data_IF_067048044925
#
_entry.id   IF_067048044925
#
_cell.length_a   1.000
_cell.length_b   1.000
_cell.length_c   1.000
_cell.angle_alpha   90.00
_cell.angle_beta   90.00
_cell.angle_gamma   90.00
#
_symmetry.space_group_name_H-M   'P 1'
#
loop_
_entity.id
_entity.type
_entity.pdbx_description
1 polymer ?
#
# COMPACT_ATOMS: atom_id res chain seq x y z
N UNK A 1 23.10 -23.32 10.36
CA UNK A 1 23.38 -21.97 10.90
C UNK A 1 23.05 -20.42 9.88
N UNK A 2 23.63 -20.58 8.80
CA UNK A 2 23.69 -19.53 7.35
C UNK A 2 21.93 -19.75 6.95
N UNK A 3 21.58 -20.85 6.65
CA UNK A 3 19.84 -20.83 6.17
C UNK A 3 19.06 -20.85 6.77
N UNK A 4 18.74 -20.95 8.30
CA UNK A 4 18.37 -20.78 9.23
C UNK A 4 17.65 -19.21 9.62
N UNK A 5 19.58 -18.55 9.32
CA UNK A 5 18.94 -16.89 9.70
C UNK A 5 18.19 -16.77 8.35
N UNK A 6 18.48 -16.70 7.06
CA UNK A 6 17.46 -16.70 6.42
C UNK A 6 16.25 -16.67 6.06
N UNK A 7 15.83 -17.81 6.21
CA UNK A 7 14.36 -18.25 6.63
C UNK A 7 13.53 -17.92 7.56
N UNK A 8 14.37 -17.15 8.52
CA UNK A 8 13.54 -16.75 9.92
C UNK A 8 13.32 -15.03 9.21
N UNK A 9 14.36 -14.52 8.63
CA UNK A 9 14.23 -13.12 7.81
C UNK A 9 13.59 -13.12 7.14
N UNK A 10 13.23 -14.47 5.99
CA UNK A 10 11.99 -14.26 5.18
C UNK A 10 10.84 -14.34 5.47
N UNK A 11 10.15 -15.26 6.71
CA UNK A 11 9.13 -15.61 7.34
C UNK A 11 8.90 -14.49 7.69
N UNK A 12 9.96 -13.25 8.60
CA UNK A 12 9.48 -12.35 9.06
C UNK A 12 9.08 -11.12 8.02
N UNK A 13 9.52 -10.94 6.86
CA UNK A 13 8.85 -10.66 6.00
C UNK A 13 7.92 -10.39 4.86
N UNK A 14 8.19 -11.58 5.05
CA UNK A 14 6.41 -12.25 4.47
C UNK A 14 5.42 -12.03 5.06
N UNK A 15 5.13 -12.14 6.52
CA UNK A 15 4.21 -12.04 7.26
C UNK A 15 3.89 -10.66 7.03
N UNK A 16 4.90 -9.28 7.63
CA UNK A 16 4.80 -8.14 6.85
C UNK A 16 4.55 -7.92 5.62
N UNK A 17 4.51 -8.08 4.64
CA UNK A 17 4.57 -8.00 3.16
C UNK A 17 2.81 -8.30 3.39
N UNK A 18 2.13 -9.82 3.68
CA UNK A 18 0.98 -10.04 4.24
C UNK A 18 -0.18 -9.12 4.36
N UNK A 19 0.36 -9.11 5.81
CA UNK A 19 -0.50 -7.80 6.71
C UNK A 19 -0.46 -6.57 6.12
N UNK A 20 0.33 -5.63 4.89
CA UNK A 20 0.19 -4.64 3.82
C UNK A 20 -0.76 -4.88 3.17
N UNK A 21 -1.45 -6.02 2.84
CA UNK A 21 -2.63 -6.37 2.04
C UNK A 21 -4.18 -6.76 3.02
N UNK A 22 -3.69 -6.90 3.82
CA UNK A 22 -4.66 -6.65 5.07
C UNK A 22 -5.06 -5.09 5.49
N UNK A 23 -4.16 -4.41 5.49
CA UNK A 23 -4.65 -2.94 6.16
C UNK A 23 -5.04 -2.45 4.93
N UNK A 24 -4.33 -2.06 3.80
CA UNK A 24 -4.74 -2.43 2.83
C UNK A 24 -6.18 -2.14 2.26
N UNK A 25 -7.02 -3.41 2.97
CA UNK A 25 -8.01 -4.39 2.15
C UNK A 25 -8.81 -3.30 3.87
N UNK A 26 -8.75 -3.55 4.99
CA UNK A 26 -9.07 -2.36 5.82
C UNK A 26 -9.48 -0.84 5.39
N UNK A 27 -8.66 -0.21 5.06
CA UNK A 27 -8.97 0.92 3.99
C UNK A 27 -9.98 1.23 3.24
N UNK A 28 -10.03 0.16 2.05
CA UNK A 28 -10.99 -0.13 1.13
C UNK A 28 -12.31 -0.14 1.60
N UNK A 29 -12.51 -0.71 2.87
CA UNK A 29 -14.10 -1.44 3.57
C UNK A 29 -13.99 -0.02 4.45
N UNK A 30 -12.97 1.09 5.39
CA UNK A 30 -13.25 2.02 5.69
C UNK A 30 -13.97 3.02 4.52
N UNK A 31 -12.94 3.15 3.57
CA UNK A 31 -14.06 3.72 2.79
C UNK A 31 -15.32 4.01 2.32
N UNK A 32 -16.03 3.01 1.83
CA UNK A 32 -17.15 2.36 2.10
C UNK A 32 -17.79 2.63 2.54
N UNK A 33 -17.56 2.37 4.23
CA UNK A 33 -17.96 2.80 5.57
C UNK A 33 -18.54 4.20 5.50
N UNK A 34 -17.21 4.93 5.24
CA UNK A 34 -17.12 6.56 5.01
C UNK A 34 -17.91 7.20 3.78
N UNK A 35 -18.53 6.32 3.38
CA UNK A 35 -19.91 6.66 1.81
C UNK A 35 -20.71 6.45 2.20
N UNK A 36 -21.28 5.48 2.98
CA UNK A 36 -22.90 4.91 3.89
C UNK A 36 -22.74 5.95 4.74
N UNK A 37 -21.90 6.69 5.90
CA UNK A 37 -22.37 6.98 6.87
C UNK A 37 -22.26 8.43 6.18
N UNK A 38 -22.07 9.22 5.17
CA UNK A 38 -21.78 10.06 4.48
C UNK A 38 -23.23 10.52 3.84
N UNK A 39 -23.60 9.18 3.15
CA UNK A 39 -25.16 9.02 2.70
C UNK A 39 -26.14 9.47 3.48
N UNK A 40 -25.76 8.93 4.82
CA UNK A 40 -26.83 8.89 6.33
C UNK A 40 -27.13 9.78 6.69
N UNK A 41 -25.86 10.68 6.56
CA UNK A 41 -25.40 11.92 7.65
C UNK A 41 -25.69 13.60 6.71
N UNK A 42 -25.86 12.74 5.69
CA UNK A 42 -26.13 14.10 4.17
C UNK A 42 -25.07 14.90 4.60
N UNK A 43 -23.77 14.28 4.41
CA UNK A 43 -22.79 15.52 4.51
C UNK A 43 -22.17 16.07 3.26
N UNK A 44 -21.71 17.20 2.97
CA UNK A 44 -21.21 17.57 1.81
C UNK A 44 -20.71 17.20 0.88
N UNK A 45 -20.90 16.74 -0.55
CA UNK A 45 -20.34 15.82 -1.35
C UNK A 45 -18.59 16.15 -1.37
N UNK A 46 -18.18 17.71 -1.46
CA UNK A 46 -16.76 17.72 -1.27
C UNK A 46 -16.53 17.62 -0.46
N UNK A 47 -16.89 17.93 0.86
CA UNK A 47 -16.23 16.62 1.89
C UNK A 47 -15.75 15.43 1.81
N UNK A 48 -16.86 14.77 1.57
CA UNK A 48 -16.43 13.22 1.47
C UNK A 48 -15.54 12.95 0.55
N UNK A 49 -15.09 13.64 -0.99
CA UNK A 49 -14.22 13.33 -1.70
C UNK A 49 -13.09 13.68 -1.01
N UNK A 50 -12.60 14.52 -0.19
CA UNK A 50 -11.67 14.89 0.61
C UNK A 50 -10.97 13.81 0.85
N UNK A 51 -11.94 13.34 1.97
CA UNK A 51 -11.74 12.15 3.03
C UNK A 51 -11.65 10.69 1.97
N UNK A 52 -11.93 10.46 0.66
CA UNK A 52 -12.33 9.63 0.11
C UNK A 52 -10.79 9.26 -0.45
N UNK A 53 -10.06 10.43 -1.01
CA UNK A 53 -8.71 11.00 -1.13
C UNK A 53 -7.64 10.85 -0.22
N UNK A 54 -8.05 11.24 0.76
CA UNK A 54 -6.96 10.91 1.90
C UNK A 54 -6.80 9.20 2.13
N UNK A 55 -7.83 8.77 1.90
CA UNK A 55 -7.57 7.31 2.14
C UNK A 55 -7.36 6.60 1.31
N UNK A 56 -7.42 7.12 0.25
CA UNK A 56 -6.66 6.27 -1.36
C UNK A 56 -5.12 6.70 -1.52
N UNK A 57 -4.79 7.74 -0.41
CA UNK A 57 -3.32 8.30 -0.43
C UNK A 57 -2.94 7.36 0.45
N UNK A 58 -3.25 6.92 1.73
CA UNK A 58 -3.16 6.36 2.61
C UNK A 58 -3.05 4.85 2.46
N UNK A 59 -3.85 4.12 1.46
CA UNK A 59 -3.59 2.68 0.50
C UNK A 59 -2.13 3.14 0.08
N UNK A 60 -2.37 3.83 -0.90
CA UNK A 60 -0.89 3.86 -1.27
C UNK A 60 0.38 3.98 -0.78
N UNK A 61 0.44 4.31 0.48
CA UNK A 61 1.34 4.69 1.17
C UNK A 61 2.19 3.20 1.84
N UNK A 62 0.48 2.51 2.20
CA UNK A 62 1.15 0.74 2.49
C UNK A 62 1.28 0.31 1.11
N UNK A 63 1.08 0.29 0.07
CA UNK A 63 1.33 -0.02 -1.25
C UNK A 63 2.73 0.08 -1.63
N UNK A 64 3.49 1.42 -1.13
CA UNK A 64 4.88 1.77 -1.44
C UNK A 64 5.47 0.99 -0.46
N UNK A 65 5.50 0.72 0.74
CA UNK A 65 6.11 -0.25 1.63
C UNK A 65 6.29 -1.25 1.38
N UNK A 66 5.07 -2.02 1.11
CA UNK A 66 4.89 -3.45 0.36
C UNK A 66 5.85 -3.22 -0.85
N UNK A 67 5.85 -2.63 -1.63
CA UNK A 67 6.70 -2.78 -2.77
C UNK A 67 8.08 -2.56 -2.61
N UNK A 68 8.41 -2.37 -1.17
CA UNK A 68 9.93 -2.28 -0.63
C UNK A 68 10.23 -3.52 -0.81
N UNK A 69 9.50 -4.12 0.04
CA UNK A 69 9.71 -5.51 0.74
C UNK A 69 10.05 -6.78 -0.10
N UNK A 70 10.04 -6.00 -1.49
CA UNK A 70 9.28 -7.61 -2.41
C UNK A 70 10.82 -7.62 -3.34
N UNK A 71 11.55 -6.89 -3.35
CA UNK A 71 12.73 -6.95 -4.10
C UNK A 71 13.61 -7.80 -2.85
N UNK A 72 13.70 -7.59 -1.50
CA UNK A 72 14.28 -8.42 -0.71
C UNK A 72 14.21 -9.57 -0.57
N UNK A 73 12.84 -10.01 -0.49
CA UNK A 73 11.85 -11.66 -0.37
C UNK A 73 12.67 -12.01 -1.29
N UNK A 74 12.65 -11.63 -2.40
CA UNK A 74 13.20 -12.10 -3.97
C UNK A 74 14.58 -12.61 -3.97
N UNK A 75 15.42 -11.14 -2.96
CA UNK A 75 16.72 -11.84 -2.87
C UNK A 75 17.09 -12.89 -1.53
N UNK A 76 16.09 -13.06 -0.77
CA UNK A 76 16.54 -14.10 0.15
C UNK A 76 16.32 -15.71 -0.33
N UNK A 77 14.95 -15.33 -1.26
CA UNK A 77 14.92 -16.74 -2.01
C UNK A 77 15.91 -16.98 -2.90
N UNK A 78 16.40 -16.43 -3.64
CA UNK A 78 17.85 -16.82 -4.27
C UNK A 78 18.61 -17.71 -3.72
N UNK A 79 19.01 -16.68 -2.38
CA UNK A 79 20.42 -17.23 -1.40
C UNK A 79 19.80 -18.48 -0.71
N UNK A 80 18.88 -18.52 -0.72
CA UNK A 80 18.79 -19.85 -0.06
C UNK A 80 18.55 -20.68 -1.17
N UNK A 81 18.30 -20.48 -2.27
CA UNK A 81 18.56 -21.38 -3.74
C UNK A 81 20.06 -21.40 -3.75
N UNK A 82 20.99 -20.65 -3.98
CA UNK A 82 22.33 -20.25 -4.75
C UNK A 82 22.98 -20.64 -3.44
N UNK A 83 23.30 -20.85 -2.28
CA UNK A 83 23.75 -20.97 -1.22
C UNK A 83 24.22 -19.97 -0.12
N UNK A 84 24.86 -20.03 0.68
CA UNK A 84 24.95 -18.43 1.71
C UNK A 84 26.02 -17.66 1.68
N UNK A 85 26.31 -17.90 0.96
CA UNK A 85 27.80 -16.98 0.51
C UNK A 85 27.00 -14.99 0.52
N UNK A 86 25.64 -14.95 0.66
CA UNK A 86 24.91 -13.40 1.00
C UNK A 86 25.23 -13.15 2.12
N UNK A 87 25.32 -11.56 2.72
CA UNK A 87 24.85 -11.98 4.01
C UNK A 87 24.01 -11.51 4.35
N UNK A 88 22.83 -12.02 5.35
CA UNK A 88 21.67 -11.99 5.83
C UNK A 88 21.61 -10.62 6.75
N UNK A 89 20.66 -10.32 6.29
CA UNK A 89 19.90 -9.20 8.05
C UNK A 89 20.41 -7.64 6.91
N UNK A 90 20.58 -7.15 6.15
CA UNK A 90 20.51 -6.60 5.18
C UNK A 90 19.31 -5.25 4.68
N UNK A 91 18.80 -5.26 5.49
CA UNK A 91 16.97 -5.12 5.41
C UNK A 91 17.03 -3.59 5.31
N UNK A 92 17.91 -3.16 6.05
CA UNK A 92 18.33 -1.13 6.38
C UNK A 92 18.64 -1.08 5.58
N UNK A 93 19.91 -0.91 4.97
CA UNK A 93 20.68 -0.70 4.12
C UNK A 93 20.52 -0.79 2.82
N UNK A 94 19.54 -1.72 2.73
CA UNK A 94 19.10 -2.12 0.88
C UNK A 94 17.85 -1.22 1.16
N UNK A 95 16.83 -1.27 1.95
CA UNK A 95 16.15 0.45 1.98
C UNK A 95 16.27 1.22 2.15
N UNK A 96 17.37 1.94 2.89
CA UNK A 96 17.56 2.83 2.65
C UNK A 96 18.07 3.36 1.50
N UNK A 97 18.64 2.41 0.39
CA UNK A 97 19.55 2.68 -0.71
C UNK A 97 17.95 2.50 -1.82
N UNK A 98 16.87 2.62 -1.90
CA UNK A 98 15.27 1.75 -2.48
C UNK A 98 14.85 3.45 -1.97
N UNK A 99 14.99 3.74 -0.84
CA UNK A 99 14.26 5.02 -0.30
C UNK A 99 14.97 6.12 -1.10
N UNK A 100 13.45 6.62 -1.86
CA UNK A 100 13.56 7.78 -2.79
C UNK A 100 13.39 9.29 -1.41
N UNK A 101 14.62 10.24 -1.80
CA UNK A 101 14.10 11.09 -1.37
C UNK A 101 13.54 12.18 -2.18
N UNK A 102 13.03 13.16 -0.84
CA UNK A 102 11.84 14.39 -1.32
C UNK A 102 10.78 14.40 -2.26
N UNK A 103 11.45 15.01 -3.77
CA UNK A 103 10.35 14.50 -4.41
C UNK A 103 10.12 13.45 -5.26
N UNK A 104 11.19 12.25 -5.20
CA UNK A 104 10.97 11.38 -6.14
C UNK A 104 10.25 10.54 -5.13
N UNK A 105 9.87 10.55 -3.69
CA UNK A 105 8.90 9.79 -2.55
C UNK A 105 7.22 10.17 -3.09
N UNK A 106 7.45 11.64 -3.28
CA UNK A 106 6.37 12.11 -3.72
C UNK A 106 5.94 11.26 -5.40
N UNK A 107 6.36 10.95 -5.93
CA UNK A 107 6.04 10.30 -7.31
C UNK A 107 6.44 8.80 -7.34
N UNK A 108 6.71 8.49 -6.07
CA UNK A 108 6.43 6.96 -5.57
C UNK A 108 5.21 6.57 -5.17
N UNK A 109 4.82 7.36 -4.38
CA UNK A 109 3.28 7.45 -4.11
C UNK A 109 2.30 7.26 -5.10
N UNK A 110 2.64 8.51 -5.59
CA UNK A 110 1.58 8.65 -7.12
C UNK A 110 1.60 7.41 -7.92
N UNK A 111 2.99 7.04 -8.26
CA UNK A 111 2.62 5.86 -9.18
C UNK A 111 1.90 4.59 -8.74
N UNK A 112 2.14 4.36 -6.97
CA UNK A 112 1.21 3.37 -6.53
C UNK A 112 -0.23 3.69 -6.09
N UNK A 113 -0.37 4.86 -6.32
CA UNK A 113 -2.01 5.09 -6.20
C UNK A 113 -2.59 5.12 -7.59
N UNK A 114 -2.07 5.32 -8.59
CA UNK A 114 -2.72 4.35 -9.69
C UNK A 114 -2.41 3.21 -10.36
N UNK A 115 -1.80 2.38 -9.37
CA UNK A 115 -1.92 0.94 -9.58
C UNK A 115 -3.68 0.38 -9.75
N UNK A 116 -3.65 -0.68 -10.55
CA UNK A 116 -4.88 -0.73 -10.98
C UNK A 116 -5.87 -1.43 -9.30
N UNK A 117 -4.67 -2.28 -9.28
CA UNK A 117 -5.43 -2.73 -7.78
C UNK A 117 -5.43 -1.49 -6.28
N UNK A 118 -5.44 -0.32 -6.88
CA UNK A 118 -5.23 0.36 -5.35
C UNK A 118 -6.04 1.50 -6.02
N UNK A 119 -6.65 2.03 -7.29
CA UNK A 119 -7.34 2.87 -8.08
C UNK A 119 -8.20 2.49 -8.10
N UNK A 120 -8.48 1.19 -8.68
CA UNK A 120 -10.27 0.76 -9.10
C UNK A 120 -11.18 1.04 -7.59
N UNK A 121 -10.88 0.90 -6.09
CA UNK A 121 -11.85 0.86 -5.62
C UNK A 121 -12.62 2.09 -5.17
N UNK A 122 -11.11 2.96 -5.24
CA UNK A 122 -11.07 4.51 -4.52
C UNK A 122 -11.87 5.73 -5.62
N UNK A 123 -11.08 5.28 -6.84
CA UNK A 123 -11.90 5.66 -8.04
C UNK A 123 -13.52 5.66 -8.25
N UNK A 124 -14.00 4.40 -8.22
CA UNK A 124 -15.48 3.83 -8.29
C UNK A 124 -16.52 4.89 -7.14
N UNK A 125 -15.71 4.69 -5.94
CA UNK A 125 -16.38 5.29 -4.68
C UNK A 125 -16.36 7.19 -4.65
N UNK A 126 -15.27 7.68 -5.13
CA UNK A 126 -15.17 9.13 -6.29
C UNK A 126 -16.40 9.10 -6.96
N UNK A 127 -16.38 8.36 -8.28
CA UNK A 127 -17.88 8.54 -9.38
C UNK A 127 -18.80 8.32 -8.74
N UNK A 128 -19.06 7.54 -7.66
CA UNK A 128 -20.41 7.65 -7.17
C UNK A 128 -20.70 9.06 -6.46
N UNK A 129 -19.82 9.72 -6.01
CA UNK A 129 -20.01 11.15 -5.20
C UNK A 129 -20.23 11.82 -6.07
N UNK A 130 -19.22 12.01 -7.08
CA UNK A 130 -19.43 13.16 -8.45
C UNK A 130 -20.85 12.93 -9.32
N UNK A 131 -21.46 11.66 -9.54
CA UNK A 131 -22.37 11.43 -9.53
C UNK A 131 -23.76 12.25 -8.92
N UNK A 132 -23.71 11.47 -7.61
CA UNK A 132 -24.79 12.33 -6.90
C UNK A 132 -24.47 13.82 -6.86
N UNK A 133 -23.30 14.40 -6.50
CA UNK A 133 -23.51 15.45 -6.60
C UNK A 133 -23.74 16.38 -7.92
N UNK A 134 -23.32 16.24 -9.11
CA UNK A 134 -24.01 16.43 -10.35
C UNK A 134 -25.80 16.02 -10.70
N UNK A 135 -26.01 14.95 -10.14
CA UNK A 135 -27.33 14.52 -10.75
C UNK A 135 -28.60 14.44 -9.79
N UNK A 136 -28.31 14.47 -8.35
CA UNK A 136 -29.20 14.03 -7.45
C UNK A 136 -28.71 15.35 -6.45
N UNK A 137 -28.44 16.67 -6.53
CA UNK A 137 -28.88 17.99 -6.28
C UNK A 137 -29.84 18.19 -6.80
#
# INVERSE_FOLDING_TARGET
MSNEKHETEWCLLQNQFESYEQHSLYIKLLSIFVLFLSEMMRVDSVSCIFILAVLWLQDSIWKTFQSRLEPRLLDIEKYMREGPDAAGFQFNSEYQRLESKGMAKIKEYAVQAIRPTVAFPHVILVLVVLFQWLYLR
#
